data_IF_373388232787
#
_entry.id   IF_373388232787
#
_cell.length_a   1.000
_cell.length_b   1.000
_cell.length_c   1.000
_cell.angle_alpha   90.00
_cell.angle_beta   90.00
_cell.angle_gamma   90.00
#
_symmetry.space_group_name_H-M   'P 1'
#
loop_
_entity.id
_entity.type
_entity.pdbx_description
1 polymer ?
#
# COMPACT_ATOMS: atom_id res chain seq x y z
N UNK A 1 0.23 68.84 -83.62
CA UNK A 1 -0.22 67.78 -82.95
C UNK A 1 0.59 67.11 -82.50
N UNK A 2 0.41 66.23 -80.78
CA UNK A 2 -0.23 67.59 -80.12
C UNK A 2 0.58 66.97 -78.76
N UNK A 3 0.97 68.02 -77.89
CA UNK A 3 2.04 67.52 -76.56
C UNK A 3 0.89 66.83 -76.05
N UNK A 4 -0.24 67.21 -75.97
CA UNK A 4 -1.31 66.36 -75.24
C UNK A 4 -1.49 64.88 -75.13
N UNK A 5 -1.16 64.13 -76.14
CA UNK A 5 -1.34 62.89 -75.97
C UNK A 5 0.15 62.10 -75.43
N UNK A 6 1.15 62.95 -75.08
CA UNK A 6 2.30 62.54 -74.40
C UNK A 6 1.92 62.55 -73.03
N UNK A 7 1.50 63.60 -72.81
CA UNK A 7 0.91 63.80 -71.11
C UNK A 7 0.23 62.79 -71.16
N UNK A 8 -0.67 62.45 -71.64
CA UNK A 8 -2.06 61.10 -71.36
C UNK A 8 -1.16 59.98 -70.88
N UNK A 9 -0.40 59.54 -72.02
CA UNK A 9 0.41 58.25 -72.04
C UNK A 9 0.95 58.47 -70.48
N UNK A 10 2.13 59.67 -70.19
CA UNK A 10 2.85 59.72 -68.99
C UNK A 10 2.02 59.71 -67.76
N UNK A 11 0.96 60.31 -67.65
CA UNK A 11 -0.49 60.33 -66.64
C UNK A 11 -0.96 58.66 -66.62
N UNK A 12 -1.14 58.12 -67.73
CA UNK A 12 -2.01 56.46 -67.46
C UNK A 12 -0.79 55.81 -67.09
N UNK A 13 0.68 56.14 -67.39
CA UNK A 13 1.80 54.75 -66.90
C UNK A 13 2.30 55.35 -65.32
N UNK A 14 2.12 56.54 -64.88
CA UNK A 14 2.07 57.28 -63.24
C UNK A 14 0.86 56.51 -62.08
N UNK A 15 -0.36 56.70 -63.33
CA UNK A 15 -1.39 56.36 -62.62
C UNK A 15 -1.32 54.56 -61.70
N UNK A 16 -0.74 53.65 -63.34
CA UNK A 16 -0.58 52.92 -63.10
C UNK A 16 0.66 51.90 -61.93
N UNK A 17 1.78 52.91 -62.53
CA UNK A 17 2.52 52.43 -61.19
C UNK A 17 1.91 52.74 -60.19
N UNK A 18 1.64 53.91 -59.55
CA UNK A 18 1.15 54.36 -58.06
C UNK A 18 -0.31 53.26 -57.97
N UNK A 19 -1.03 52.74 -58.24
CA UNK A 19 -1.90 51.67 -58.44
C UNK A 19 -1.13 50.49 -58.02
N UNK A 20 -0.05 49.98 -58.67
CA UNK A 20 0.57 48.88 -58.35
C UNK A 20 1.35 48.65 -57.02
N UNK A 21 1.59 49.91 -56.93
CA UNK A 21 2.53 50.22 -55.66
C UNK A 21 1.88 49.92 -54.48
N UNK A 22 0.60 50.89 -54.52
CA UNK A 22 -0.57 50.56 -53.60
C UNK A 22 -0.58 49.16 -53.40
N UNK A 23 -1.37 48.15 -54.05
CA UNK A 23 -1.45 47.07 -54.38
C UNK A 23 -0.10 45.99 -53.59
N UNK A 24 1.15 46.62 -53.66
CA UNK A 24 1.91 45.77 -53.62
C UNK A 24 2.24 45.73 -51.78
N UNK A 25 2.06 47.07 -51.25
CA UNK A 25 2.26 47.67 -50.16
C UNK A 25 0.62 46.84 -49.17
N UNK A 26 -0.40 46.83 -49.94
CA UNK A 26 -1.47 46.28 -49.22
C UNK A 26 -1.19 44.95 -49.09
N UNK A 27 -0.55 44.40 -50.33
CA UNK A 27 -0.59 42.67 -49.72
C UNK A 27 1.26 42.65 -48.84
N UNK A 28 2.05 43.44 -49.11
CA UNK A 28 2.89 43.06 -47.77
C UNK A 28 2.23 43.42 -46.04
N UNK A 29 1.50 44.06 -46.22
CA UNK A 29 0.86 44.98 -44.91
C UNK A 29 -0.31 43.55 -44.37
N UNK A 30 -0.86 42.90 -45.51
CA UNK A 30 -1.99 41.71 -44.94
C UNK A 30 -0.99 40.14 -44.80
N UNK A 31 0.05 40.20 -45.70
CA UNK A 31 1.03 38.83 -45.24
C UNK A 31 1.65 39.37 -43.93
N UNK A 32 2.01 40.86 -43.64
CA UNK A 32 2.72 40.72 -42.66
C UNK A 32 1.87 40.67 -40.93
N UNK A 33 0.22 41.27 -41.35
CA UNK A 33 -0.95 40.69 -39.99
C UNK A 33 -0.98 39.76 -39.87
N UNK A 34 -1.00 38.54 -41.47
CA UNK A 34 -1.74 37.48 -41.05
C UNK A 34 -0.34 36.51 -40.26
N UNK A 35 1.16 36.72 -40.60
CA UNK A 35 2.17 36.22 -39.67
C UNK A 35 1.95 37.04 -38.59
N UNK A 36 1.67 38.19 -37.88
CA UNK A 36 2.04 38.32 -36.62
C UNK A 36 0.54 37.61 -35.95
N UNK A 37 -0.16 37.60 -36.16
CA UNK A 37 -1.29 36.63 -35.88
C UNK A 37 -0.98 35.08 -35.28
N UNK A 38 -0.44 34.37 -36.77
CA UNK A 38 -0.08 33.08 -36.17
C UNK A 38 1.16 32.97 -35.41
N UNK A 39 1.95 33.88 -35.19
CA UNK A 39 3.10 34.10 -34.51
C UNK A 39 2.05 34.04 -32.70
N UNK A 40 1.43 35.04 -32.59
CA UNK A 40 0.53 35.37 -31.41
C UNK A 40 -0.04 33.96 -31.15
N UNK A 41 -0.62 33.31 -32.26
CA UNK A 41 -1.39 32.20 -31.75
C UNK A 41 -0.68 30.67 -31.65
N UNK A 42 0.42 30.61 -32.22
CA UNK A 42 1.51 29.58 -31.45
C UNK A 42 2.16 30.27 -30.46
N UNK A 43 2.26 31.26 -30.21
CA UNK A 43 3.13 31.75 -28.86
C UNK A 43 1.90 31.41 -27.59
N UNK A 44 0.25 31.69 -27.80
CA UNK A 44 -1.10 31.64 -26.67
C UNK A 44 -0.99 29.86 -26.42
N UNK A 45 -0.93 29.04 -27.84
CA UNK A 45 -0.70 27.94 -27.83
C UNK A 45 0.57 27.20 -26.59
N UNK A 46 1.72 27.88 -27.02
CA UNK A 46 2.44 27.15 -25.93
C UNK A 46 2.77 27.86 -24.80
N UNK A 47 1.91 28.82 -24.41
CA UNK A 47 1.75 28.99 -22.74
C UNK A 47 1.05 28.68 -22.29
N UNK A 48 -0.45 28.13 -22.85
CA UNK A 48 -1.38 26.70 -22.73
C UNK A 48 -0.94 25.76 -22.39
N UNK A 49 0.03 24.95 -23.05
CA UNK A 49 0.48 23.79 -23.03
C UNK A 49 1.58 23.52 -22.06
N UNK A 50 2.27 24.36 -21.73
CA UNK A 50 3.41 25.14 -20.40
C UNK A 50 2.45 24.99 -19.43
N UNK A 51 1.30 25.89 -19.33
CA UNK A 51 0.50 26.04 -18.40
C UNK A 51 -0.02 24.42 -17.74
N UNK A 52 -0.46 23.92 -18.65
CA UNK A 52 -0.98 22.56 -18.47
C UNK A 52 -0.14 21.94 -18.16
N UNK A 53 0.89 21.80 -18.92
CA UNK A 53 1.68 20.72 -18.21
C UNK A 53 2.40 21.33 -16.22
N UNK A 54 2.33 22.38 -16.04
CA UNK A 54 3.02 22.53 -14.67
C UNK A 54 1.36 22.40 -14.28
N UNK A 55 0.19 22.11 -14.49
CA UNK A 55 -0.89 22.03 -13.61
C UNK A 55 -0.76 20.68 -13.62
N UNK A 56 -0.29 19.99 -14.48
CA UNK A 56 -0.59 17.99 -14.64
C UNK A 56 0.76 17.54 -13.71
N UNK A 57 1.69 18.50 -13.34
CA UNK A 57 3.26 18.02 -12.61
C UNK A 57 2.45 18.51 -11.13
N UNK A 58 1.86 19.29 -11.06
CA UNK A 58 1.19 20.00 -9.87
C UNK A 58 0.20 19.17 -9.11
N UNK A 59 -0.36 18.42 -9.50
CA UNK A 59 -1.25 17.22 -9.70
C UNK A 59 -0.76 15.93 -9.69
N UNK A 60 0.10 15.61 -9.86
CA UNK A 60 1.05 14.89 -9.97
C UNK A 60 1.33 14.54 -8.42
N UNK A 61 2.41 15.91 -8.16
CA UNK A 61 2.80 15.76 -7.09
C UNK A 61 2.17 16.08 -5.61
N UNK A 62 0.91 16.74 -5.96
CA UNK A 62 -0.23 16.42 -4.81
C UNK A 62 -0.62 15.21 -4.61
N UNK A 63 -0.91 14.13 -5.76
CA UNK A 63 -1.51 12.75 -5.51
C UNK A 63 -0.36 12.33 -5.26
N UNK A 64 0.93 11.99 -5.33
CA UNK A 64 1.94 11.61 -4.60
C UNK A 64 2.03 11.22 -3.11
N UNK A 65 2.09 12.94 -2.44
CA UNK A 65 2.38 13.13 -1.22
C UNK A 65 1.24 13.02 -0.73
N UNK A 66 -0.55 12.80 -0.86
CA UNK A 66 -1.57 12.18 -0.14
C UNK A 66 -1.28 10.36 -0.11
N UNK A 67 -0.56 9.81 -1.20
CA UNK A 67 -0.76 8.22 -0.99
C UNK A 67 0.59 8.14 -0.06
N UNK A 68 1.59 8.95 0.19
CA UNK A 68 2.89 9.02 1.08
C UNK A 68 1.96 8.63 2.54
N UNK A 69 1.38 9.99 2.73
CA UNK A 69 0.87 10.53 4.14
C UNK A 69 -0.10 8.96 4.61
N UNK A 70 -0.86 8.53 3.56
CA UNK A 70 -1.84 7.10 3.73
C UNK A 70 -1.13 6.25 4.15
N UNK A 71 -0.04 5.68 3.48
CA UNK A 71 0.84 4.93 3.71
C UNK A 71 1.50 4.85 5.19
N UNK A 72 2.40 6.03 5.20
CA UNK A 72 2.98 6.25 6.48
C UNK A 72 1.72 6.12 8.13
N UNK A 73 0.75 6.79 7.92
CA UNK A 73 -0.94 6.43 8.58
C UNK A 73 -1.19 4.92 8.88
N UNK A 74 -1.36 4.37 7.90
CA UNK A 74 -1.52 2.94 7.93
C UNK A 74 -0.54 2.12 8.69
N UNK A 75 0.80 2.40 7.95
CA UNK A 75 1.92 1.46 9.17
C UNK A 75 1.97 2.32 10.68
N UNK A 76 1.66 3.71 11.14
CA UNK A 76 1.41 3.78 12.18
C UNK A 76 0.56 2.85 13.02
N UNK A 77 -0.69 2.87 12.69
CA UNK A 77 -1.88 2.27 13.13
C UNK A 77 -1.67 1.27 13.06
N UNK A 78 -0.94 0.41 12.15
CA UNK A 78 -0.86 -1.04 12.39
C UNK A 78 0.58 -1.57 13.59
N UNK A 79 1.66 -0.75 13.88
CA UNK A 79 2.75 -0.78 14.83
C UNK A 79 1.99 -0.28 16.23
N UNK A 80 1.08 0.15 16.44
CA UNK A 80 0.20 0.83 17.43
C UNK A 80 -0.56 -0.24 17.91
N UNK A 81 -1.69 -1.17 16.68
CA UNK A 81 -2.82 -1.95 17.20
C UNK A 81 -2.49 -3.19 15.77
N UNK A 82 -1.37 -4.48 15.89
CA UNK A 82 -1.42 -5.45 14.94
C UNK A 82 -2.62 -6.08 14.67
N UNK A 83 -3.48 -6.14 15.77
CA UNK A 83 -5.05 -6.59 15.70
C UNK A 83 -6.21 -6.38 14.67
N UNK A 84 -5.62 -4.70 14.54
CA UNK A 84 -6.62 -3.89 13.79
C UNK A 84 -7.58 -4.73 12.51
N UNK A 85 -8.88 -4.13 12.20
CA UNK A 85 -9.78 -4.59 11.15
C UNK A 85 -9.65 -3.61 10.56
N UNK A 86 -9.40 -3.91 8.92
CA UNK A 86 -9.34 -3.36 7.73
C UNK A 86 -10.45 -2.33 7.45
N UNK A 87 -11.86 -2.51 8.06
CA UNK A 87 -12.90 -1.45 8.18
C UNK A 87 -12.30 -0.53 9.19
N UNK A 88 -11.58 -0.33 10.56
CA UNK A 88 -11.51 0.00 11.61
C UNK A 88 -10.32 1.52 10.80
N UNK A 89 -9.11 0.96 9.90
CA UNK A 89 -8.70 1.74 9.13
C UNK A 89 -9.04 2.19 8.18
N UNK A 90 -10.07 2.00 7.10
CA UNK A 90 -11.14 2.47 6.45
C UNK A 90 -11.60 3.82 6.96
N UNK A 91 -12.37 3.71 8.08
CA UNK A 91 -12.83 4.59 8.50
C UNK A 91 -11.96 6.06 8.86
N UNK A 92 -10.99 5.60 9.28
CA UNK A 92 -10.25 6.22 10.34
C UNK A 92 -8.95 7.17 8.79
N UNK A 93 -8.85 6.62 7.89
CA UNK A 93 -8.23 7.02 6.57
C UNK A 93 -9.48 7.78 5.54
N UNK A 94 -10.43 7.76 5.97
CA UNK A 94 -11.57 7.94 4.60
C UNK A 94 -11.67 7.39 3.66
N UNK A 95 -10.76 6.18 3.80
CA UNK A 95 -10.45 5.85 2.55
C UNK A 95 -11.12 4.24 2.06
N UNK A 96 -11.13 3.91 0.92
CA UNK A 96 -12.04 2.16 0.63
C UNK A 96 -11.50 1.37 1.19
N UNK A 97 -12.02 0.63 2.04
CA UNK A 97 -11.35 -0.86 2.45
C UNK A 97 -10.26 -1.73 1.18
N UNK A 98 -10.69 -1.25 -0.51
CA UNK A 98 -10.08 -1.98 -1.29
C UNK A 98 -8.39 -1.49 -1.37
N UNK A 99 -8.77 -0.18 -1.53
CA UNK A 99 -7.30 0.78 -1.48
C UNK A 99 -6.52 0.39 -0.26
N UNK A 100 -7.20 0.16 0.90
CA UNK A 100 -6.43 -0.22 2.50
C UNK A 100 -6.22 -1.46 1.76
N UNK A 101 -6.38 -2.32 1.43
CA UNK A 101 -5.70 -3.61 1.09
C UNK A 101 -4.89 -3.40 0.35
N UNK A 102 -4.71 -3.01 -1.19
CA UNK A 102 -3.90 -2.87 -1.74
C UNK A 102 -2.31 -2.20 -1.16
N UNK A 103 -2.82 -1.07 -0.29
CA UNK A 103 -1.55 -0.98 1.04
C UNK A 103 -0.82 -1.66 1.56
N UNK A 104 -1.83 -2.37 2.23
CA UNK A 104 -1.41 -3.50 2.62
C UNK A 104 -0.33 -4.32 2.36
N UNK A 105 -0.85 -4.99 1.30
CA UNK A 105 -0.07 -5.86 0.73
C UNK A 105 0.91 -5.23 -0.31
N UNK A 106 0.27 -4.64 -1.26
CA UNK A 106 1.51 -4.30 -2.35
C UNK A 106 2.67 -3.42 -1.90
N UNK A 107 2.25 -2.12 -0.93
CA UNK A 107 3.35 -0.92 -0.64
C UNK A 107 4.06 -1.23 0.59
N UNK A 108 3.16 -1.62 1.58
CA UNK A 108 3.99 -2.19 2.92
C UNK A 108 4.21 -3.57 3.10
N UNK A 109 3.55 -4.84 2.02
CA UNK A 109 4.14 -6.26 1.97
C UNK A 109 3.73 -6.96 3.89
N UNK A 110 2.54 -5.83 3.90
CA UNK A 110 2.14 -7.45 5.03
C UNK A 110 1.07 -7.99 4.94
N UNK A 111 1.08 -9.00 5.65
CA UNK A 111 -0.13 -10.34 5.71
C UNK A 111 -0.86 -10.82 7.28
N UNK A 112 -2.09 -11.27 6.81
CA UNK A 112 -2.59 -11.22 7.89
C UNK A 112 -2.58 -13.10 8.24
N UNK A 113 -1.46 -13.03 9.48
CA UNK A 113 -1.56 -14.31 9.41
C UNK A 113 -2.11 -15.13 11.16
N UNK A 114 -2.91 -15.74 11.26
CA UNK A 114 -3.18 -16.57 12.37
C UNK A 114 -1.84 -16.64 13.58
N UNK A 115 -1.71 -16.43 15.06
CA UNK A 115 -0.88 -17.41 15.93
C UNK A 115 -0.93 -18.65 15.89
N UNK A 116 0.27 -19.01 15.90
CA UNK A 116 0.37 -20.83 16.13
C UNK A 116 -0.23 -20.68 17.72
N UNK A 117 -0.85 -21.75 18.24
CA UNK A 117 -1.29 -22.18 19.31
C UNK A 117 -0.04 -23.09 20.02
N UNK A 118 0.44 -23.09 20.70
CA UNK A 118 1.40 -23.41 21.52
C UNK A 118 0.91 -23.73 23.08
N UNK A 119 0.67 -24.95 23.53
CA UNK A 119 -0.03 -25.00 25.37
C UNK A 119 0.86 -24.48 26.09
N UNK A 120 1.99 -24.20 26.26
CA UNK A 120 2.68 -23.60 26.96
C UNK A 120 4.36 -23.42 26.51
N UNK A 121 4.85 -21.88 27.00
CA UNK A 121 6.01 -21.98 26.60
C UNK A 121 7.35 -22.54 27.05
N UNK A 122 8.29 -23.12 26.86
CA UNK A 122 8.97 -23.90 27.19
C UNK A 122 10.57 -23.27 27.33
N UNK A 123 10.84 -23.02 28.38
CA UNK A 123 11.78 -23.07 29.10
C UNK A 123 13.44 -24.02 28.50
N UNK A 124 14.32 -23.46 28.15
CA UNK A 124 15.58 -23.85 27.81
C UNK A 124 16.12 -25.25 28.42
N UNK A 125 15.59 -25.43 29.68
CA UNK A 125 15.93 -26.08 30.66
C UNK A 125 14.83 -27.45 30.17
N UNK A 126 13.73 -27.10 30.67
CA UNK A 126 12.76 -28.25 30.09
C UNK A 126 12.60 -28.91 28.88
N UNK A 127 12.89 -28.09 27.51
CA UNK A 127 13.22 -28.38 25.95
C UNK A 127 14.33 -29.62 26.05
N UNK A 128 15.41 -29.07 26.69
CA UNK A 128 16.68 -30.34 27.07
C UNK A 128 16.05 -31.64 27.85
N UNK A 129 15.34 -31.35 28.68
CA UNK A 129 15.43 -32.74 29.93
C UNK A 129 13.84 -33.33 28.56
N UNK A 130 12.92 -33.17 28.01
CA UNK A 130 11.82 -33.21 26.82
C UNK A 130 12.67 -34.19 25.49
N UNK A 131 13.94 -33.44 25.27
CA UNK A 131 14.86 -34.34 23.89
C UNK A 131 15.35 -35.38 24.64
N UNK A 132 16.04 -35.31 26.47
CA UNK A 132 16.70 -36.64 26.77
C UNK A 132 15.72 -37.64 27.05
N UNK A 133 14.91 -37.69 27.35
CA UNK A 133 13.65 -38.47 27.90
C UNK A 133 13.12 -39.02 27.04
N UNK A 134 12.59 -38.04 25.38
CA UNK A 134 12.14 -38.53 24.24
C UNK A 134 13.31 -39.89 23.99
N UNK A 135 14.92 -39.57 23.90
CA UNK A 135 16.00 -40.11 23.52
C UNK A 135 16.14 -41.55 24.27
N UNK A 136 15.68 -41.75 25.23
CA UNK A 136 15.29 -42.90 26.32
C UNK A 136 14.83 -43.36 26.04
N UNK A 137 13.17 -43.01 25.71
CA UNK A 137 12.26 -43.81 25.09
C UNK A 137 12.21 -44.27 23.89
N UNK A 138 13.06 -43.49 23.11
CA UNK A 138 13.42 -43.80 21.53
C UNK A 138 14.19 -45.22 21.52
N UNK A 139 15.20 -45.11 22.56
CA UNK A 139 16.23 -46.41 22.57
C UNK A 139 15.60 -47.19 23.37
N UNK A 140 15.06 -47.15 24.41
CA UNK A 140 13.69 -48.10 24.88
C UNK A 140 12.87 -49.11 23.73
N UNK A 141 12.18 -48.30 23.00
CA UNK A 141 11.65 -48.73 21.89
C UNK A 141 12.71 -49.74 20.97
N UNK A 142 13.63 -49.24 20.38
CA UNK A 142 14.55 -49.53 19.75
C UNK A 142 14.85 -51.34 20.02
N UNK A 143 15.22 -51.06 21.73
CA UNK A 143 15.13 -52.69 21.93
C UNK A 143 13.86 -53.67 22.08
N UNK A 144 12.98 -53.14 22.60
CA UNK A 144 11.85 -53.82 23.39
C UNK A 144 10.52 -53.72 21.97
N UNK A 145 10.91 -53.05 21.11
CA UNK A 145 10.20 -52.91 20.15
C UNK A 145 8.69 -53.01 19.88
N UNK A 146 7.53 -53.16 19.34
CA UNK A 146 6.28 -52.87 19.54
C UNK A 146 5.60 -53.43 21.03
N UNK A 147 6.31 -54.57 21.39
CA UNK A 147 6.07 -55.31 22.74
C UNK A 147 6.25 -53.87 23.99
N UNK A 148 7.01 -52.54 23.38
CA UNK A 148 6.80 -51.38 24.62
C UNK A 148 5.50 -50.97 24.30
N UNK A 149 4.89 -50.74 23.43
CA UNK A 149 3.60 -49.86 23.34
C UNK A 149 2.29 -50.71 24.28
N UNK A 150 2.61 -51.99 24.42
CA UNK A 150 1.48 -52.74 25.11
C UNK A 150 1.29 -52.75 26.61
N UNK A 151 2.35 -52.59 27.14
CA UNK A 151 2.72 -52.26 28.26
C UNK A 151 2.80 -50.47 28.62
N UNK A 152 2.36 -49.58 27.77
CA UNK A 152 1.93 -47.58 27.62
C UNK A 152 0.91 -47.97 28.02
N UNK A 153 0.13 -47.82 29.21
CA UNK A 153 -1.54 -47.04 29.54
C UNK A 153 -1.44 -45.73 29.84
N UNK A 154 -2.06 -44.98 28.75
CA UNK A 154 -2.13 -43.58 28.74
C UNK A 154 -3.17 -42.70 29.46
N UNK A 155 -3.51 -42.29 30.24
CA UNK A 155 -4.53 -41.46 30.71
C UNK A 155 -4.72 -39.94 30.58
N UNK A 156 -5.63 -39.27 29.99
CA UNK A 156 -5.74 -37.47 30.18
C UNK A 156 -7.03 -37.29 30.31
N UNK A 157 -7.14 -36.09 31.38
CA UNK A 157 -8.67 -34.80 31.45
C UNK A 157 -8.45 -34.13 30.51
N UNK A 158 -9.86 -33.86 29.95
CA UNK A 158 -10.10 -32.94 29.33
C UNK A 158 -11.00 -32.08 29.69
N UNK A 159 -10.58 -30.81 29.78
CA UNK A 159 -11.66 -30.36 30.81
C UNK A 159 -12.68 -29.21 29.48
N UNK A 160 -13.91 -29.31 29.72
CA UNK A 160 -14.69 -28.73 28.98
C UNK A 160 -15.40 -27.45 29.81
N UNK A 161 -14.92 -26.24 28.85
CA UNK A 161 -14.82 -24.99 28.73
C UNK A 161 -16.48 -24.75 29.29
N UNK A 162 -17.20 -23.59 29.97
CA UNK A 162 -18.67 -23.29 30.01
C UNK A 162 -18.72 -21.72 28.91
N UNK A 163 -17.41 -21.44 28.70
CA UNK A 163 -17.47 -20.42 27.28
C UNK A 163 -16.77 -20.73 26.43
N UNK A 164 -16.76 -19.89 25.06
CA UNK A 164 -16.18 -19.66 24.36
C UNK A 164 -14.58 -19.25 24.02
N UNK A 165 -13.48 -19.66 24.34
CA UNK A 165 -11.99 -18.73 24.29
C UNK A 165 -11.84 -18.73 23.10
N UNK A 166 -11.63 -17.00 23.21
CA UNK A 166 -10.67 -16.57 21.96
C UNK A 166 -10.43 -17.76 20.82
N UNK A 167 -11.12 -17.27 19.63
CA UNK A 167 -10.86 -18.52 18.24
C UNK A 167 -9.13 -17.84 17.46
N UNK A 168 -9.08 -19.28 17.07
CA UNK A 168 -7.39 -18.97 16.11
C UNK A 168 -8.18 -17.68 14.69
N UNK A 169 -9.26 -17.22 14.63
CA UNK A 169 -9.45 -16.57 13.67
C UNK A 169 -9.22 -15.57 14.21
N UNK A 170 -9.90 -15.04 15.11
CA UNK A 170 -9.56 -13.62 16.22
C UNK A 170 -8.44 -13.37 16.60
N UNK A 171 -7.64 -14.64 16.83
CA UNK A 171 -5.61 -14.34 17.18
C UNK A 171 -5.15 -14.03 15.99
N UNK A 172 -5.63 -13.32 15.08
CA UNK A 172 -5.37 -13.04 13.62
C UNK A 172 -4.45 -11.60 13.23
N UNK A 173 -3.40 -11.52 13.63
CA UNK A 173 -2.49 -9.78 13.34
C UNK A 173 -1.34 -10.10 11.87
N UNK A 174 -1.56 -8.48 11.80
CA UNK A 174 -0.27 -8.13 10.72
C UNK A 174 0.84 -8.74 10.79
N UNK A 175 1.76 -8.88 10.03
CA UNK A 175 3.17 -8.93 9.87
C UNK A 175 3.86 -9.09 8.90
N UNK A 176 4.62 -8.50 8.46
CA UNK A 176 5.68 -8.66 7.47
C UNK A 176 5.93 -9.54 7.13
N UNK A 177 6.06 -10.01 5.62
CA UNK A 177 6.40 -11.79 4.82
C UNK A 177 7.37 -12.39 5.14
N UNK A 178 8.21 -11.59 5.97
CA UNK A 178 9.29 -12.51 6.02
C UNK A 178 9.83 -12.88 7.56
N UNK A 179 8.39 -12.16 8.32
CA UNK A 179 8.43 -12.39 9.66
C UNK A 179 7.58 -14.06 10.32
N UNK A 180 8.28 -14.31 10.94
CA UNK A 180 7.76 -15.54 11.26
C UNK A 180 6.37 -16.02 12.14
N UNK A 181 5.60 -16.63 12.04
CA UNK A 181 4.34 -16.59 12.78
C UNK A 181 4.17 -16.19 14.18
N UNK A 182 3.65 -15.62 15.24
CA UNK A 182 3.51 -15.23 16.20
C UNK A 182 3.14 -15.97 16.96
N UNK A 183 3.33 -16.84 17.98
CA UNK A 183 3.34 -17.63 19.13
C UNK A 183 2.45 -17.15 20.69
N UNK A 184 1.48 -17.86 20.51
CA UNK A 184 0.41 -17.97 21.59
C UNK A 184 0.07 -18.70 22.41
N UNK A 185 0.06 -18.32 23.55
CA UNK A 185 -0.01 -19.75 24.46
C UNK A 185 -1.39 -19.96 25.00
N UNK A 186 -1.70 -20.86 24.41
CA UNK A 186 -2.98 -21.19 24.98
C UNK A 186 -2.80 -20.97 26.63
N UNK A 187 -3.87 -20.35 27.30
CA UNK A 187 -4.04 -20.26 28.41
C UNK A 187 -4.93 -21.34 28.61
N UNK A 188 -4.86 -22.43 29.06
CA UNK A 188 -6.02 -23.44 29.65
C UNK A 188 -5.91 -22.66 31.25
N UNK A 189 -6.66 -22.18 32.23
CA UNK A 189 -6.42 -21.48 32.96
C UNK A 189 -6.74 -22.64 34.02
N UNK A 190 -5.63 -23.58 34.92
CA UNK A 190 -5.78 -24.63 35.74
C UNK A 190 -6.31 -24.07 37.36
N UNK A 191 -7.44 -23.74 37.38
CA UNK A 191 -7.90 -23.50 38.57
C UNK A 191 -7.56 -24.49 39.79
N UNK A 192 -6.32 -24.03 40.62
CA UNK A 192 -6.18 -24.98 41.74
C UNK A 192 -6.72 -23.94 42.69
N UNK A 193 -7.86 -24.41 43.15
CA UNK A 193 -8.45 -24.04 44.18
C UNK A 193 -7.46 -25.50 45.41
N UNK A 194 -7.59 -24.24 46.42
CA UNK A 194 -7.34 -25.11 47.64
C UNK A 194 -6.94 -26.57 48.03
N UNK A 195 -5.43 -26.84 48.07
CA UNK A 195 -5.32 -28.77 48.81
C UNK A 195 -3.87 -27.90 49.21
N UNK A 196 -3.85 -27.13 50.49
CA UNK A 196 -2.46 -26.71 51.29
C UNK A 196 -2.95 -25.49 51.79
N UNK A 197 -3.71 -26.12 53.01
CA UNK A 197 -4.23 -25.77 54.50
C UNK A 197 -4.64 -26.83 55.24
N UNK A 198 -4.61 -27.40 56.29
CA UNK A 198 -4.52 -28.72 57.10
C UNK A 198 -3.84 -29.52 56.80
N UNK A 199 -2.72 -29.84 57.55
CA UNK A 199 -1.84 -30.72 57.89
C UNK A 199 -0.34 -30.07 58.34
N UNK A 200 -0.80 -29.02 59.71
CA UNK A 200 0.43 -28.60 60.51
C UNK A 200 -0.34 -28.10 61.56
N UNK A 201 -1.25 -28.53 62.62
CA UNK A 201 -2.13 -28.31 63.60
C UNK A 201 -2.18 -29.75 64.58
N UNK A 202 -1.26 -29.50 65.90
CA UNK A 202 -1.49 -30.49 67.05
C UNK A 202 -2.76 -30.62 67.37
#
# INVERSE_FOLDING_TARGET
MAPEEEVVVVAVVVVVVVVVVVVVVVVVVVVVVVVVVVVVVVVVVVVVVVLLLVVVGLLFEAVASSDSKHQSRVDQLIRENRRVKQINISIEIETSQERVHLIFTNLLGYRKVSALWVPKMLTPQIKLQRVQICRELLAKFDEDGEDFFRQVVTGNKSWVHHYDPESKQQSKEYRHKTSPSPKKIQSVFFRTEGASHDLLGQ
#
